data_IF_804273790852
#
_entry.id   IF_804273790852
#
_cell.length_a   1.000
_cell.length_b   1.000
_cell.length_c   1.000
_cell.angle_alpha   90.00
_cell.angle_beta   90.00
_cell.angle_gamma   90.00
#
_symmetry.space_group_name_H-M   'P 1'
#
loop_
_entity.id
_entity.type
_entity.pdbx_description
1 polymer ?
#
# COMPACT_ATOMS: atom_id res chain seq x y z
N UNK A 1 -25.48 -65.94 -57.12
CA UNK A 1 -26.95 -64.78 -57.85
C UNK A 1 -26.70 -63.18 -57.56
N UNK A 2 -26.66 -62.27 -58.98
CA UNK A 2 -26.68 -61.02 -59.38
C UNK A 2 -28.04 -60.63 -58.41
N UNK A 3 -27.81 -59.41 -58.26
CA UNK A 3 -28.88 -58.41 -57.78
C UNK A 3 -27.85 -57.20 -58.18
N UNK A 4 -27.69 -56.00 -59.23
CA UNK A 4 -28.00 -54.78 -59.53
C UNK A 4 -28.73 -53.79 -58.47
N UNK A 5 -27.85 -52.74 -58.73
CA UNK A 5 -28.10 -51.00 -58.38
C UNK A 5 -28.89 -50.43 -57.78
N UNK A 6 -28.31 -49.35 -56.90
CA UNK A 6 -29.14 -47.76 -57.32
C UNK A 6 -28.19 -47.01 -56.61
N UNK A 7 -28.45 -45.74 -57.73
CA UNK A 7 -27.32 -44.47 -56.81
C UNK A 7 -29.16 -44.22 -56.44
N UNK A 8 -28.18 -42.69 -54.95
CA UNK A 8 -29.03 -42.36 -54.50
C UNK A 8 -27.77 -41.08 -53.53
N UNK A 9 -28.22 -40.08 -54.27
CA UNK A 9 -27.95 -39.17 -53.64
C UNK A 9 -28.48 -38.41 -52.73
N UNK A 10 -27.91 -38.51 -51.34
CA UNK A 10 -28.59 -37.55 -50.07
C UNK A 10 -27.58 -36.44 -49.24
N UNK A 11 -27.80 -34.82 -49.57
CA UNK A 11 -27.32 -33.65 -49.16
C UNK A 11 -26.21 -33.45 -48.02
N UNK A 12 -25.08 -32.89 -48.38
CA UNK A 12 -24.39 -32.54 -47.04
C UNK A 12 -25.20 -31.70 -46.62
N UNK A 13 -25.52 -31.66 -45.41
CA UNK A 13 -26.17 -30.79 -44.29
C UNK A 13 -24.98 -30.63 -43.21
N UNK A 14 -24.17 -29.83 -43.67
CA UNK A 14 -23.09 -29.76 -42.48
C UNK A 14 -23.53 -28.29 -41.62
N UNK A 15 -24.03 -28.89 -40.15
CA UNK A 15 -24.37 -28.17 -39.20
C UNK A 15 -23.15 -27.54 -38.62
N UNK A 16 -22.45 -26.42 -38.76
CA UNK A 16 -21.28 -25.41 -38.62
C UNK A 16 -22.19 -25.24 -37.01
N UNK A 17 -21.93 -25.99 -35.73
CA UNK A 17 -21.71 -25.78 -34.57
C UNK A 17 -20.83 -24.77 -34.01
N UNK A 18 -20.98 -23.18 -34.54
CA UNK A 18 -20.80 -22.46 -33.42
C UNK A 18 -20.40 -22.39 -31.90
N UNK A 19 -19.27 -22.77 -32.09
CA UNK A 19 -18.53 -23.35 -30.54
C UNK A 19 -18.92 -22.23 -30.17
N UNK A 20 -19.60 -21.36 -29.41
CA UNK A 20 -19.10 -19.93 -28.37
C UNK A 20 -17.79 -20.40 -27.29
N UNK A 21 -17.03 -19.60 -27.48
CA UNK A 21 -15.24 -19.86 -26.79
C UNK A 21 -16.35 -20.13 -25.42
N UNK A 22 -16.37 -20.73 -24.37
CA UNK A 22 -17.09 -20.91 -22.85
C UNK A 22 -15.65 -19.60 -22.45
N UNK A 23 -16.08 -18.73 -22.26
CA UNK A 23 -15.73 -17.67 -21.91
C UNK A 23 -15.29 -18.38 -20.45
N UNK A 24 -13.90 -18.78 -20.31
CA UNK A 24 -12.99 -18.52 -19.65
C UNK A 24 -13.14 -17.52 -18.33
N UNK A 25 -14.20 -17.58 -17.19
CA UNK A 25 -14.26 -16.97 -16.24
C UNK A 25 -12.61 -16.69 -16.00
N UNK A 26 -11.89 -15.77 -16.49
CA UNK A 26 -10.69 -15.09 -16.03
C UNK A 26 -11.41 -14.20 -15.16
N UNK A 27 -11.20 -14.58 -14.03
CA UNK A 27 -11.45 -13.94 -12.92
C UNK A 27 -10.67 -12.15 -13.12
N UNK A 28 -11.43 -11.00 -13.93
CA UNK A 28 -11.73 -9.95 -13.89
C UNK A 28 -11.15 -9.35 -13.05
N UNK A 29 -9.78 -8.75 -13.50
CA UNK A 29 -8.96 -7.80 -12.79
C UNK A 29 -8.29 -7.60 -11.49
N UNK A 30 -7.32 -8.17 -10.92
CA UNK A 30 -6.55 -7.18 -10.01
C UNK A 30 -6.51 -6.19 -11.11
N UNK A 31 -7.51 -5.21 -11.28
CA UNK A 31 -7.34 -3.72 -11.63
C UNK A 31 -6.21 -2.94 -10.82
N UNK A 32 -5.02 -3.19 -11.04
CA UNK A 32 -4.36 -2.06 -10.53
C UNK A 32 -5.23 -1.09 -10.43
N UNK A 33 -5.74 -0.47 -9.47
CA UNK A 33 -6.55 1.26 -8.82
C UNK A 33 -5.44 1.95 -9.32
N UNK A 34 -4.54 2.06 -10.58
CA UNK A 34 -4.25 3.34 -10.67
C UNK A 34 -4.99 4.49 -9.82
N UNK A 35 -4.03 5.16 -8.86
CA UNK A 35 -4.27 6.02 -7.90
C UNK A 35 -4.15 6.35 -6.80
N UNK A 36 -3.38 5.58 -5.82
CA UNK A 36 -3.63 5.19 -4.17
C UNK A 36 -1.95 4.56 -3.86
N UNK A 37 -1.21 5.37 -3.52
CA UNK A 37 0.06 4.84 -2.48
C UNK A 37 0.60 6.02 -1.75
N UNK A 38 1.64 5.68 -1.09
CA UNK A 38 2.79 6.77 -0.10
C UNK A 38 3.70 6.84 -0.71
N UNK A 39 3.99 8.48 -0.98
CA UNK A 39 5.29 8.29 -0.92
C UNK A 39 6.15 9.04 0.32
N UNK A 40 7.46 8.61 0.62
CA UNK A 40 8.12 9.30 1.36
C UNK A 40 9.22 9.93 1.16
N UNK A 41 9.29 11.73 1.81
CA UNK A 41 10.22 11.89 1.60
C UNK A 41 11.13 12.15 3.07
N UNK A 42 12.37 12.20 2.32
CA UNK A 42 13.36 12.53 3.96
C UNK A 42 14.12 13.84 3.55
N UNK A 43 13.62 14.83 4.23
CA UNK A 43 14.32 16.24 4.30
C UNK A 43 15.41 16.26 5.41
N UNK A 44 15.52 14.91 6.20
CA UNK A 44 16.46 14.81 7.02
C UNK A 44 18.14 14.86 6.63
N UNK A 45 19.01 15.61 7.34
CA UNK A 45 20.66 15.79 7.16
C UNK A 45 21.24 14.32 7.21
N UNK A 46 20.42 13.48 7.47
CA UNK A 46 20.74 12.10 7.12
C UNK A 46 19.66 11.23 6.42
N UNK A 47 20.59 9.75 6.36
CA UNK A 47 19.90 9.12 5.48
C UNK A 47 18.37 8.06 6.47
N UNK A 48 17.64 7.87 6.15
CA UNK A 48 16.45 7.04 6.72
C UNK A 48 16.30 5.50 5.89
N UNK A 49 15.94 4.31 6.79
CA UNK A 49 16.33 3.17 5.97
C UNK A 49 15.06 2.79 6.40
N UNK A 50 13.92 2.06 5.11
CA UNK A 50 13.14 1.71 5.02
C UNK A 50 12.32 0.25 4.66
N UNK A 51 11.63 -0.09 5.08
CA UNK A 51 11.32 -1.93 5.25
C UNK A 51 10.03 -1.76 4.86
N UNK A 52 9.49 -2.12 3.94
CA UNK A 52 8.23 -2.97 3.40
C UNK A 52 7.83 -3.90 4.14
N UNK A 53 7.30 -4.06 5.36
CA UNK A 53 6.99 -5.18 6.08
C UNK A 53 5.60 -6.00 5.76
N UNK A 54 5.32 -7.24 5.25
CA UNK A 54 4.27 -7.87 5.55
C UNK A 54 4.21 -9.17 6.53
N UNK A 55 3.67 -10.00 5.82
CA UNK A 55 4.11 -11.61 6.20
C UNK A 55 5.24 -11.81 6.27
N UNK A 56 6.37 -11.09 5.94
CA UNK A 56 7.73 -11.49 5.54
C UNK A 56 8.02 -9.81 5.33
N UNK A 57 9.72 -9.53 6.02
CA UNK A 57 9.91 -8.59 5.53
C UNK A 57 10.73 -8.17 4.61
N UNK A 58 10.51 -7.34 3.57
CA UNK A 58 10.94 -6.89 2.44
C UNK A 58 12.65 -6.20 2.45
N UNK A 59 13.27 -6.10 1.42
CA UNK A 59 14.23 -5.29 1.21
C UNK A 59 15.00 -4.50 2.13
N UNK A 60 15.88 -4.02 2.41
CA UNK A 60 16.37 -2.72 3.10
C UNK A 60 16.23 -1.42 1.78
N UNK A 61 15.45 -0.34 1.91
CA UNK A 61 15.73 0.77 1.32
C UNK A 61 16.38 1.87 2.02
N UNK A 62 17.20 2.39 0.89
CA UNK A 62 17.97 3.87 1.50
C UNK A 62 17.31 4.96 0.92
N UNK A 63 16.95 5.51 1.87
CA UNK A 63 15.90 7.20 1.77
C UNK A 63 16.99 8.36 1.74
N UNK A 64 17.69 8.95 0.53
CA UNK A 64 18.92 9.43 1.05
C UNK A 64 18.59 10.72 1.47
N UNK A 65 19.56 11.44 2.44
CA UNK A 65 19.34 12.49 2.94
C UNK A 65 18.80 13.72 2.08
N UNK A 66 18.19 14.57 2.35
CA UNK A 66 18.13 16.20 1.85
C UNK A 66 17.74 16.10 0.44
N UNK A 67 16.16 15.07 0.67
CA UNK A 67 15.07 15.49 0.07
C UNK A 67 15.37 13.84 -1.42
N UNK A 68 15.66 12.62 -0.22
CA UNK A 68 15.30 11.58 -1.02
C UNK A 68 14.21 11.33 -0.88
N UNK A 69 13.57 10.20 -2.06
CA UNK A 69 12.03 9.50 -1.58
C UNK A 69 12.41 8.14 -1.82
N UNK A 70 11.03 7.67 -1.05
CA UNK A 70 10.73 6.21 -1.11
C UNK A 70 9.26 6.25 -1.62
N UNK A 71 8.59 5.35 -2.23
CA UNK A 71 6.95 4.95 -2.84
C UNK A 71 6.49 3.65 -2.86
N UNK A 72 5.74 3.43 -2.62
CA UNK A 72 4.99 1.95 -2.82
C UNK A 72 3.75 2.54 -3.20
N UNK A 73 3.12 1.65 -4.03
CA UNK A 73 1.46 1.34 -4.12
C UNK A 73 0.81 0.73 -3.31
N UNK A 74 -0.68 1.00 -2.83
CA UNK A 74 -0.78 0.09 -2.13
C UNK A 74 -1.26 -1.22 -2.59
N UNK A 75 -0.46 -2.04 -1.37
CA UNK A 75 -0.85 -3.50 -1.81
C UNK A 75 -1.61 -3.98 -0.46
N UNK A 76 -1.28 -5.81 -1.02
CA UNK A 76 -2.56 -6.41 0.01
C UNK A 76 -1.24 -7.41 1.04
N UNK A 77 -1.53 -7.67 1.87
CA UNK A 77 -0.88 -8.70 2.81
C UNK A 77 -1.65 -10.29 2.93
N UNK A 78 -0.61 -11.29 2.53
CA UNK A 78 -1.36 -12.08 1.99
C UNK A 78 -2.18 -12.78 3.08
N UNK A 79 -1.21 -12.42 4.37
CA UNK A 79 -2.55 -13.25 5.67
C UNK A 79 -3.37 -12.42 6.09
N UNK A 80 -4.04 -11.80 5.62
CA UNK A 80 -4.65 -10.43 5.26
C UNK A 80 -4.73 -9.62 6.79
N UNK A 81 -3.39 -9.77 7.18
CA UNK A 81 -3.16 -8.23 8.26
C UNK A 81 -2.82 -6.36 7.48
N UNK A 82 -2.35 -5.77 7.87
CA UNK A 82 -1.97 -4.56 7.67
C UNK A 82 -0.44 -4.41 6.73
N UNK A 83 -0.05 -3.69 6.20
CA UNK A 83 1.18 -3.82 5.37
C UNK A 83 1.63 -2.47 6.33
N UNK A 84 2.59 -2.63 7.02
CA UNK A 84 3.90 -1.67 8.00
C UNK A 84 5.36 -1.02 7.32
N UNK A 85 5.11 -0.18 6.57
CA UNK A 85 6.69 0.76 5.98
C UNK A 85 7.08 0.97 7.53
N UNK A 86 8.44 0.05 7.91
CA UNK A 86 9.03 0.88 9.35
C UNK A 86 10.08 1.84 8.43
N UNK A 87 10.24 2.43 9.48
CA UNK A 87 11.86 3.64 8.94
C UNK A 87 13.02 3.43 10.39
N UNK A 88 14.02 3.93 10.02
CA UNK A 88 14.72 4.26 10.94
C UNK A 88 15.54 4.87 10.83
N UNK A 89 16.51 5.36 11.54
CA UNK A 89 17.52 5.99 11.32
C UNK A 89 18.97 5.00 11.09
N UNK A 90 18.67 3.92 11.09
CA UNK A 90 20.31 2.96 11.51
C UNK A 90 19.34 2.03 11.17
N UNK A 91 20.70 0.87 9.86
CA UNK A 91 20.38 0.07 9.24
C UNK A 91 19.69 -1.37 10.14
N UNK A 92 20.06 -1.33 11.12
CA UNK A 92 19.46 -2.46 12.35
C UNK A 92 18.23 -2.62 13.08
N UNK A 93 16.82 -1.47 12.14
CA UNK A 93 15.87 -1.47 12.42
C UNK A 93 15.33 -1.03 14.19
N UNK A 94 16.77 -0.26 14.96
CA UNK A 94 16.63 0.21 15.86
C UNK A 94 15.63 1.34 15.94
N UNK A 95 14.57 2.01 16.94
CA UNK A 95 14.38 2.88 17.15
C UNK A 95 13.51 3.80 15.99
N UNK A 96 12.15 2.73 15.40
CA UNK A 96 10.90 2.20 14.81
C UNK A 96 10.01 3.31 14.50
N UNK A 97 9.63 4.13 13.62
CA UNK A 97 8.24 5.15 13.11
C UNK A 97 8.06 4.35 12.16
N UNK A 98 6.46 3.65 12.31
CA UNK A 98 6.04 3.18 11.53
C UNK A 98 4.88 3.82 10.41
N UNK A 99 4.95 4.15 9.50
CA UNK A 99 3.23 4.33 8.51
C UNK A 99 2.96 3.20 8.56
N UNK A 100 1.64 2.61 9.18
CA UNK A 100 0.73 1.54 8.87
C UNK A 100 -0.31 1.41 7.91
N UNK A 101 -0.71 0.88 7.28
CA UNK A 101 -1.91 0.75 6.24
C UNK A 101 -2.54 -0.57 5.98
N UNK A 102 -3.56 -0.34 5.56
CA UNK A 102 -4.70 -2.06 5.09
C UNK A 102 -5.79 -1.70 4.57
N UNK A 103 -5.73 -2.30 3.31
CA UNK A 103 -6.90 -2.48 2.36
C UNK A 103 -8.46 -2.81 2.52
N UNK A 104 -9.23 -2.21 2.58
CA UNK A 104 -10.66 -2.69 3.18
C UNK A 104 -11.48 -3.05 1.80
N UNK A 105 -11.79 -3.25 0.86
CA UNK A 105 -12.55 -2.41 -0.05
C UNK A 105 -12.13 -1.62 -0.81
N UNK A 106 -13.01 -0.24 -1.14
CA UNK A 106 -12.97 0.60 -1.35
C UNK A 106 -12.54 1.73 -0.67
N UNK A 107 -12.06 1.10 0.57
CA UNK A 107 -11.08 2.26 1.58
C UNK A 107 -9.57 1.75 1.83
N UNK A 108 -8.69 2.93 2.26
CA UNK A 108 -7.90 2.34 2.72
C UNK A 108 -7.43 3.02 4.10
N UNK A 109 -7.09 2.31 4.67
CA UNK A 109 -6.99 2.66 7.01
C UNK A 109 -5.53 3.19 7.04
N UNK A 110 -5.10 3.75 7.05
CA UNK A 110 -3.87 3.89 7.78
C UNK A 110 -3.39 5.21 8.99
N UNK A 111 -2.18 4.59 9.30
CA UNK A 111 -1.86 5.58 10.43
C UNK A 111 -0.28 5.50 10.66
N UNK A 112 -0.01 6.27 11.41
CA UNK A 112 1.40 6.88 12.30
C UNK A 112 1.77 5.94 13.64
N UNK A 113 2.54 5.09 13.64
CA UNK A 113 2.54 4.62 15.01
C UNK A 113 4.57 5.04 15.15
N UNK A 114 4.43 5.61 16.65
CA UNK A 114 5.45 5.47 17.61
C UNK A 114 6.07 4.46 18.60
N UNK A 115 5.34 3.26 18.66
CA UNK A 115 5.11 2.31 19.68
C UNK A 115 6.45 1.65 19.60
N UNK A 116 7.08 1.51 18.53
CA UNK A 116 8.83 0.92 18.46
C UNK A 116 9.33 1.62 18.44
N UNK A 117 9.49 3.27 19.31
CA UNK A 117 10.68 3.84 19.51
C UNK A 117 10.71 4.02 20.98
N UNK A 118 12.20 4.63 21.73
CA UNK A 118 12.42 4.70 22.33
C UNK A 118 11.15 5.84 23.50
N UNK A 119 10.08 5.33 24.56
CA UNK A 119 9.59 6.88 24.48
C UNK A 119 10.10 7.55 25.35
N UNK A 120 9.63 9.14 25.44
CA UNK A 120 10.27 10.34 25.16
C UNK A 120 11.31 10.48 25.23
N UNK A 121 12.49 9.54 23.56
CA UNK A 121 13.57 10.35 23.15
C UNK A 121 13.63 9.75 21.75
N UNK A 122 11.99 10.03 20.90
CA UNK A 122 11.78 9.43 19.75
C UNK A 122 12.22 10.80 18.63
N UNK A 123 13.60 10.42 17.83
CA UNK A 123 13.93 11.05 17.10
C UNK A 123 13.00 11.56 15.89
N UNK A 124 12.25 10.88 15.57
CA UNK A 124 11.34 10.88 14.18
C UNK A 124 10.29 12.19 14.85
N UNK A 125 9.90 12.31 16.05
CA UNK A 125 9.40 13.68 16.86
C UNK A 125 10.14 14.41 16.87
N UNK A 126 11.43 14.49 17.15
CA UNK A 126 12.10 15.45 17.68
C UNK A 126 12.29 16.45 15.72
N UNK A 127 12.29 15.56 14.90
CA UNK A 127 12.41 16.24 13.52
C UNK A 127 11.27 16.44 13.23
N UNK A 128 10.47 16.17 13.97
CA UNK A 128 8.65 15.83 13.29
C UNK A 128 8.48 15.28 11.47
N UNK A 129 6.99 14.94 11.38
CA UNK A 129 6.60 14.25 10.24
C UNK A 129 5.53 14.87 10.17
N UNK A 130 4.49 14.43 8.88
CA UNK A 130 3.10 14.25 8.78
C UNK A 130 2.79 13.39 7.45
N UNK A 131 1.71 13.10 7.49
CA UNK A 131 0.90 12.85 6.48
C UNK A 131 -0.26 13.37 5.73
N UNK A 132 0.40 13.78 4.49
CA UNK A 132 -0.77 14.66 4.07
C UNK A 132 -1.19 13.78 2.32
N UNK A 133 -2.96 14.10 2.20
CA UNK A 133 -3.18 13.41 0.61
C UNK A 133 -2.18 14.68 -0.66
N UNK A 134 -2.01 13.85 -1.27
CA UNK A 134 -1.19 14.66 -2.45
C UNK A 134 -2.48 15.15 -3.34
N UNK A 135 -3.44 15.14 -3.00
CA UNK A 135 -4.29 15.83 -3.66
C UNK A 135 -5.31 16.88 -2.80
N UNK A 136 -4.82 17.97 -2.82
CA UNK A 136 -5.31 19.17 -2.29
C UNK A 136 -6.61 19.04 -2.00
N UNK A 137 -7.39 18.49 -2.90
CA UNK A 137 -9.31 18.76 -2.98
C UNK A 137 -9.82 17.13 -2.55
N UNK A 138 -8.64 16.48 -1.97
CA UNK A 138 -8.89 15.46 -0.72
C UNK A 138 -9.73 15.29 0.69
N UNK A 139 -10.65 14.66 0.83
CA UNK A 139 -11.17 14.99 1.90
C UNK A 139 -10.95 13.72 2.77
N UNK A 140 -9.59 12.76 2.53
CA UNK A 140 -8.84 12.16 3.62
C UNK A 140 -7.99 13.35 4.81
N UNK A 141 -8.28 12.50 6.50
CA UNK A 141 -7.22 13.13 7.54
C UNK A 141 -5.92 13.53 6.92
N UNK A 142 -5.34 14.47 7.48
CA UNK A 142 -3.81 14.80 8.14
C UNK A 142 -3.50 14.30 9.28
N UNK A 143 -1.97 14.19 9.15
CA UNK A 143 -1.17 13.86 10.44
C UNK A 143 -0.47 14.58 10.75
N UNK A 144 -0.32 15.48 11.22
CA UNK A 144 1.00 16.53 11.84
C UNK A 144 1.29 16.22 13.03
N UNK A 145 2.68 15.97 13.08
CA UNK A 145 3.33 15.74 14.23
C UNK A 145 4.79 16.81 14.28
N UNK A 146 4.28 18.31 14.57
CA UNK A 146 5.44 18.89 14.94
C UNK A 146 6.91 18.75 15.86
N UNK A 147 8.21 19.33 14.74
CA UNK A 147 9.12 19.52 15.57
C UNK A 147 9.42 19.36 16.56
N UNK A 148 9.81 18.52 17.55
CA UNK A 148 9.77 18.24 19.54
C UNK A 148 8.44 17.98 20.06
N UNK A 149 7.46 17.85 19.53
CA UNK A 149 6.54 17.07 19.85
C UNK A 149 6.37 15.84 20.95
N UNK A 150 6.79 15.31 21.37
CA UNK A 150 7.08 13.95 22.07
C UNK A 150 5.73 13.67 22.45
N UNK A 151 4.79 14.12 22.43
CA UNK A 151 3.47 13.75 22.92
C UNK A 151 1.92 14.03 21.77
N UNK A 152 2.98 13.42 20.15
CA UNK A 152 1.89 13.44 19.38
C UNK A 152 0.89 12.57 19.06
N UNK A 153 -0.08 13.38 19.14
CA UNK A 153 -1.38 12.91 18.84
C UNK A 153 -1.63 12.39 17.94
N UNK A 154 -0.89 12.83 16.68
CA UNK A 154 -0.74 12.49 15.10
C UNK A 154 -0.68 10.92 15.09
N UNK A 155 0.17 10.36 16.09
CA UNK A 155 0.14 9.08 16.22
C UNK A 155 0.31 8.06 17.14
N UNK A 156 0.01 7.12 16.93
CA UNK A 156 0.47 5.93 18.25
C UNK A 156 1.15 5.94 19.18
N UNK A 157 1.56 5.98 20.71
CA UNK A 157 2.37 6.44 21.50
C UNK A 157 2.44 5.19 22.25
N UNK A 158 1.39 4.61 22.53
CA UNK A 158 1.29 3.37 22.95
C UNK A 158 0.57 2.19 22.63
N UNK A 159 0.77 0.89 22.86
CA UNK A 159 0.11 -0.27 22.19
C UNK A 159 -1.55 -0.44 22.30
N UNK A 160 -2.00 0.20 23.42
CA UNK A 160 -3.56 -0.06 24.22
C UNK A 160 -4.34 1.41 23.16
N UNK A 161 -3.58 2.22 22.37
CA UNK A 161 -4.39 3.42 21.82
C UNK A 161 -4.42 3.23 20.65
N UNK A 162 -6.31 4.11 20.52
CA UNK A 162 -6.92 3.43 19.60
C UNK A 162 -7.55 4.81 18.66
N UNK A 163 -7.06 6.16 19.29
CA UNK A 163 -7.71 7.25 18.93
C UNK A 163 -6.59 7.64 16.75
N UNK A 164 -6.29 7.31 16.41
CA UNK A 164 -4.81 7.61 15.19
C UNK A 164 -5.03 6.99 14.15
N UNK A 165 -6.28 5.79 14.00
CA UNK A 165 -6.54 5.21 12.61
C UNK A 165 -7.18 6.19 11.54
N UNK A 166 -6.68 6.39 10.64
CA UNK A 166 -7.72 7.37 9.49
C UNK A 166 -7.63 6.16 8.48
N UNK A 167 -8.89 6.91 7.63
CA UNK A 167 -9.51 6.16 6.66
C UNK A 167 -9.73 7.07 5.62
N UNK A 168 -9.82 6.61 4.34
CA UNK A 168 -9.49 7.52 2.85
C UNK A 168 -9.76 6.13 1.80
N UNK A 169 -10.22 7.15 0.65
CA UNK A 169 -10.71 6.48 -0.55
C UNK A 169 -9.57 5.85 -1.40
N UNK A 170 -9.68 4.10 -1.57
CA UNK A 170 -8.43 3.69 -1.77
C UNK A 170 -7.35 3.92 -2.56
N UNK A 171 -8.25 5.31 -3.73
CA UNK A 171 -7.38 5.45 -4.87
C UNK A 171 -6.82 7.28 -4.11
N UNK A 172 -6.62 6.86 -3.47
CA UNK A 172 -5.99 8.13 -2.26
C UNK A 172 -4.76 8.09 -2.62
N UNK A 173 -3.73 9.06 -2.66
CA UNK A 173 -2.55 9.42 -2.81
C UNK A 173 -1.73 10.23 -1.42
N UNK A 174 -1.09 9.70 -0.64
CA UNK A 174 -0.17 10.20 1.02
C UNK A 174 0.94 10.94 0.37
N UNK A 175 1.06 12.31 0.85
CA UNK A 175 2.77 12.39 1.54
C UNK A 175 3.03 12.50 2.64
N UNK A 176 3.74 11.26 2.74
CA UNK A 176 4.79 11.07 4.22
C UNK A 176 5.62 12.46 3.82
N UNK A 177 6.19 13.28 4.87
CA UNK A 177 6.85 14.01 5.26
C UNK A 177 8.25 14.04 6.58
N UNK A 178 9.22 13.42 6.06
CA UNK A 178 10.07 13.54 7.19
C UNK A 178 11.18 14.77 7.00
N UNK A 179 11.02 15.39 8.74
CA UNK A 179 11.89 16.74 8.71
C UNK A 179 10.90 17.79 8.48
N UNK A 180 9.97 18.35 9.16
CA UNK A 180 8.93 19.48 9.44
C UNK A 180 9.43 20.03 10.00
N UNK A 181 9.48 21.40 9.29
CA UNK A 181 9.94 22.90 10.24
C UNK A 181 9.11 23.84 10.13
#
# INVERSE_FOLDING_TARGET
MMFTNTLGLAALFSTIVSALPQDMVRRTGMVRRDGGGVQITNNLAQDVYAWSVAGDVGPMQTITSGGGTYSETWRTNPNGGGISIKLALDPDQHDVLQFEYTEAGDTIYWDMSCIDMQAGNNKFTEFGFSVIPSDETSTCPTAICPAGDTACSAAYLQPTDDHATHGCPINTALDLTLGQS
#
